data_IF_880513104658
#
_entry.id   IF_880513104658
#
_cell.length_a   1.000
_cell.length_b   1.000
_cell.length_c   1.000
_cell.angle_alpha   90.00
_cell.angle_beta   90.00
_cell.angle_gamma   90.00
#
_symmetry.space_group_name_H-M   'P 1'
#
loop_
_entity.id
_entity.type
_entity.pdbx_description
1 polymer ?
#
# COMPACT_ATOMS: atom_id res chain seq x y z
N UNK A 1 32.23 -27.71 -7.32
CA UNK A 1 31.84 -26.95 -5.86
C UNK A 1 31.69 -25.79 -6.60
N UNK A 2 30.19 -25.70 -6.74
CA UNK A 2 30.14 -23.63 -7.08
C UNK A 2 29.51 -23.09 -5.91
N UNK A 3 30.29 -22.06 -5.82
CA UNK A 3 30.14 -21.11 -5.04
C UNK A 3 28.59 -20.21 -4.78
N UNK A 4 27.86 -20.67 -3.82
CA UNK A 4 27.23 -20.21 -2.88
C UNK A 4 27.09 -18.58 -3.12
N UNK A 5 25.93 -18.12 -4.08
CA UNK A 5 25.62 -16.78 -3.90
C UNK A 5 25.08 -16.58 -2.47
N UNK A 6 25.83 -16.02 -1.55
CA UNK A 6 24.78 -15.68 -0.49
C UNK A 6 24.46 -14.42 -0.62
N UNK A 7 22.99 -14.50 -1.06
CA UNK A 7 22.05 -13.39 -1.18
C UNK A 7 22.01 -12.80 0.37
N UNK A 8 22.54 -11.37 0.60
CA UNK A 8 21.97 -11.28 1.60
C UNK A 8 20.38 -11.09 1.35
N UNK A 9 19.58 -11.81 1.94
CA UNK A 9 18.14 -11.48 1.76
C UNK A 9 17.66 -10.90 2.92
N UNK A 10 16.87 -10.04 3.18
CA UNK A 10 16.55 -8.64 4.29
C UNK A 10 15.47 -10.18 5.12
N UNK A 11 15.55 -9.95 6.49
CA UNK A 11 14.87 -10.93 7.36
C UNK A 11 13.18 -10.93 6.85
N UNK A 12 12.68 -9.39 6.42
CA UNK A 12 11.63 -9.52 5.86
C UNK A 12 11.63 -8.03 4.93
N UNK A 13 10.58 -8.04 3.57
CA UNK A 13 10.77 -7.39 2.78
C UNK A 13 9.82 -5.98 3.01
N UNK A 14 9.97 -5.24 3.23
CA UNK A 14 9.26 -3.59 4.12
C UNK A 14 8.23 -3.48 2.87
N UNK A 15 6.85 -2.79 3.86
CA UNK A 15 5.96 -2.97 2.26
C UNK A 15 5.20 -1.41 2.53
N UNK A 16 5.11 -0.37 1.42
CA UNK A 16 3.98 0.46 1.56
C UNK A 16 3.35 0.47 1.12
N UNK A 17 1.94 0.56 1.96
CA UNK A 17 0.67 -0.11 1.48
C UNK A 17 -0.01 1.46 1.26
N UNK A 18 -1.03 1.59 0.38
CA UNK A 18 -1.75 2.77 -0.21
C UNK A 18 -3.31 2.33 -0.15
N UNK A 19 -3.66 2.97 0.26
CA UNK A 19 -5.88 2.37 0.32
C UNK A 19 -5.69 1.37 1.15
N UNK A 20 -5.01 1.67 2.13
CA UNK A 20 -4.93 0.46 3.17
C UNK A 20 -6.42 -0.14 3.22
N UNK A 21 -7.51 0.29 3.23
CA UNK A 21 -8.96 -0.10 3.86
C UNK A 21 -8.36 -0.53 5.42
N UNK A 22 -9.06 -1.56 5.84
CA UNK A 22 -9.12 -2.22 6.93
C UNK A 22 -8.33 -3.27 6.82
N UNK A 23 -7.20 -3.12 6.16
CA UNK A 23 -6.14 -3.91 6.05
C UNK A 23 -5.76 -5.70 5.71
N UNK A 24 -6.30 -5.76 5.18
CA UNK A 24 -6.87 -7.05 4.49
C UNK A 24 -5.94 -7.68 3.62
N UNK A 25 -5.04 -6.83 3.10
CA UNK A 25 -4.12 -7.29 1.98
C UNK A 25 -3.16 -7.57 2.32
N UNK A 26 -2.50 -6.66 3.80
CA UNK A 26 -1.81 -6.34 4.33
C UNK A 26 -1.20 -7.45 5.35
N UNK A 27 -2.57 -8.15 5.63
CA UNK A 27 -2.50 -9.50 6.58
C UNK A 27 -2.50 -10.78 5.45
N UNK A 28 -2.57 -10.50 4.50
CA UNK A 28 -2.04 -11.91 3.67
C UNK A 28 -0.49 -11.65 3.15
N UNK A 29 -0.02 -10.76 3.18
CA UNK A 29 1.64 -10.46 3.03
C UNK A 29 2.20 -10.81 4.22
N UNK A 30 1.79 -10.31 5.37
CA UNK A 30 2.42 -10.96 6.75
C UNK A 30 2.07 -11.86 7.56
N UNK A 31 0.73 -12.77 6.85
CA UNK A 31 0.60 -14.21 7.18
C UNK A 31 1.64 -15.20 6.65
N UNK A 32 2.58 -14.75 5.37
CA UNK A 32 3.47 -15.43 5.11
C UNK A 32 4.79 -15.43 5.70
N UNK A 33 5.12 -14.70 6.27
CA UNK A 33 6.10 -14.22 7.36
C UNK A 33 7.31 -13.42 6.49
N UNK A 34 6.99 -13.48 5.66
CA UNK A 34 8.44 -12.58 4.55
C UNK A 34 8.13 -11.05 4.44
N UNK A 35 7.29 -10.82 5.03
CA UNK A 35 6.46 -9.23 4.50
C UNK A 35 6.70 -8.54 6.05
N UNK A 36 6.88 -7.63 6.20
CA UNK A 36 6.02 -6.50 7.23
C UNK A 36 5.49 -4.95 6.80
N UNK A 37 4.91 -4.56 7.06
CA UNK A 37 4.31 -3.19 6.90
C UNK A 37 4.50 -2.13 7.41
N UNK A 38 5.57 -1.26 7.20
CA UNK A 38 6.38 -0.39 7.45
C UNK A 38 5.48 1.13 7.61
N UNK A 39 4.91 1.13 6.42
CA UNK A 39 4.02 2.48 6.14
C UNK A 39 2.60 2.08 5.25
N UNK A 40 1.03 2.61 6.25
CA UNK A 40 0.08 2.45 5.59
C UNK A 40 -0.54 3.77 5.54
N UNK A 41 -1.57 4.02 4.42
CA UNK A 41 -2.08 5.26 3.86
C UNK A 41 -3.82 4.95 3.86
N UNK A 42 -4.45 5.64 4.72
CA UNK A 42 -6.12 5.03 4.53
C UNK A 42 -6.17 6.39 4.57
N UNK A 43 -7.65 7.08 4.27
CA UNK A 43 -8.40 8.41 4.58
C UNK A 43 -9.61 8.12 5.30
N UNK A 44 -10.72 7.09 5.13
CA UNK A 44 -11.71 6.94 5.80
C UNK A 44 -11.26 6.43 7.12
N UNK A 45 -11.92 7.49 7.48
CA UNK A 45 -12.29 7.32 9.21
C UNK A 45 -12.67 6.10 9.96
N UNK A 46 -13.73 5.62 9.14
CA UNK A 46 -14.17 3.83 9.96
C UNK A 46 -12.84 2.84 9.44
N UNK A 47 -12.63 2.85 8.20
CA UNK A 47 -11.29 2.12 7.55
C UNK A 47 -10.27 1.92 8.76
N UNK A 48 -10.07 3.15 9.06
CA UNK A 48 -8.67 3.45 10.12
C UNK A 48 -8.96 2.91 11.52
N UNK A 49 -10.10 3.38 11.82
CA UNK A 49 -10.14 3.01 12.88
C UNK A 49 -10.63 1.42 13.46
N UNK A 50 -10.71 0.84 12.12
CA UNK A 50 -10.52 -0.70 12.23
C UNK A 50 -9.01 -1.27 12.61
N UNK A 51 -8.30 -0.26 11.11
CA UNK A 51 -6.88 -0.69 11.39
C UNK A 51 -6.29 -0.56 12.03
N UNK A 52 -5.93 0.79 13.34
CA UNK A 52 -5.80 1.02 14.09
C UNK A 52 -5.70 -0.37 14.96
N UNK A 53 -6.63 -0.99 15.45
CA UNK A 53 -7.24 -1.62 15.94
C UNK A 53 -6.54 -3.52 15.36
N UNK A 54 -6.08 -3.42 14.49
CA UNK A 54 -5.86 -4.77 13.97
C UNK A 54 -3.74 -4.49 13.86
N UNK A 55 -3.69 -3.13 13.60
CA UNK A 55 -2.43 -3.28 13.76
C UNK A 55 -1.88 -1.95 14.40
N UNK A 56 -1.75 -1.99 15.56
CA UNK A 56 -1.54 -1.17 16.52
C UNK A 56 0.01 -0.36 16.38
N UNK A 57 0.70 -1.06 15.87
CA UNK A 57 2.31 -0.89 15.98
C UNK A 57 2.84 -0.32 14.43
N UNK A 58 1.72 -0.24 13.20
CA UNK A 58 2.11 0.09 11.99
C UNK A 58 1.55 1.83 12.09
N UNK A 59 2.60 2.54 11.26
CA UNK A 59 2.24 3.98 11.07
C UNK A 59 1.31 3.55 9.98
N UNK A 60 -0.12 4.62 10.56
CA UNK A 60 -1.26 4.65 9.86
C UNK A 60 -1.52 6.59 9.29
N UNK A 61 -0.80 6.90 8.11
CA UNK A 61 -1.43 8.20 7.31
C UNK A 61 -2.50 8.33 7.00
N UNK A 62 -3.31 9.06 7.51
CA UNK A 62 -4.56 9.62 7.26
C UNK A 62 -5.03 10.33 6.69
N UNK A 63 -3.83 11.23 5.78
CA UNK A 63 -4.09 12.11 4.73
C UNK A 63 -4.67 11.32 3.61
N UNK A 64 -5.52 12.01 2.66
CA UNK A 64 -5.87 12.15 1.64
C UNK A 64 -4.00 11.88 0.43
N UNK A 65 -4.37 10.64 -0.69
CA UNK A 65 -3.29 10.54 -1.02
C UNK A 65 -2.76 11.47 -1.92
N UNK A 66 -3.63 12.43 -2.24
CA UNK A 66 -3.09 13.47 -3.14
C UNK A 66 -2.32 14.51 -2.40
N UNK A 67 -2.26 14.45 -0.98
CA UNK A 67 -1.59 15.05 -0.07
C UNK A 67 -0.45 14.41 0.66
N UNK A 68 -0.33 13.25 0.13
CA UNK A 68 1.21 12.35 0.93
C UNK A 68 2.03 12.51 -0.61
N UNK A 69 3.18 12.89 0.02
CA UNK A 69 4.31 13.08 -0.97
C UNK A 69 5.40 11.66 -1.30
N UNK A 70 6.00 11.47 -2.36
CA UNK A 70 6.81 10.05 -1.83
C UNK A 70 7.80 10.33 -1.28
N UNK A 71 8.73 11.93 -1.10
CA UNK A 71 9.54 11.79 -0.28
C UNK A 71 9.32 11.72 1.47
N UNK A 72 8.26 11.68 1.62
CA UNK A 72 7.77 11.95 3.19
C UNK A 72 7.74 10.22 3.35
N UNK A 73 7.86 9.61 2.65
CA UNK A 73 7.65 8.29 3.19
C UNK A 73 9.39 7.65 3.11
N UNK A 74 10.00 6.99 3.72
CA UNK A 74 11.17 6.53 3.58
C UNK A 74 11.57 5.55 2.58
N UNK A 75 12.09 5.91 1.87
CA UNK A 75 12.04 5.09 0.30
C UNK A 75 13.25 4.09 0.52
N UNK A 76 14.02 4.44 0.86
CA UNK A 76 15.36 3.64 0.91
C UNK A 76 14.87 2.35 2.42
N UNK A 77 14.36 2.19 2.90
CA UNK A 77 13.32 0.87 3.76
C UNK A 77 12.27 0.47 2.61
N UNK A 78 11.78 0.69 1.23
CA UNK A 78 10.41 0.32 1.27
C UNK A 78 10.51 -0.85 0.19
N UNK A 79 10.55 -2.27 -0.23
CA UNK A 79 10.85 -2.90 -0.71
C UNK A 79 9.76 -3.30 -1.97
N UNK A 80 8.27 -3.50 -1.46
CA UNK A 80 7.17 -3.44 -1.92
C UNK A 80 6.25 -2.07 -1.86
N UNK A 81 5.27 -1.49 -2.73
CA UNK A 81 4.67 -1.02 -2.82
C UNK A 81 3.11 -1.56 -3.02
N UNK A 82 2.43 -1.08 -2.41
CA UNK A 82 0.89 -1.78 -2.68
C UNK A 82 0.04 -1.11 -2.90
N UNK A 83 -1.59 -1.43 -3.47
CA UNK A 83 -2.33 -0.46 -3.44
C UNK A 83 -3.75 -1.29 -3.39
N UNK A 84 -4.48 -0.96 -2.50
CA UNK A 84 -5.71 -1.15 -2.71
C UNK A 84 -6.96 -0.53 -3.15
N UNK A 85 -6.46 0.25 -4.40
CA UNK A 85 -7.55 1.83 -4.40
C UNK A 85 -8.89 0.91 -5.38
N UNK A 86 -9.62 1.65 -4.73
CA UNK A 86 -11.41 1.28 -5.29
C UNK A 86 -11.06 0.91 -6.79
N UNK A 87 -11.85 -0.12 -7.17
CA UNK A 87 -12.13 -0.40 -8.34
C UNK A 87 -13.28 -0.45 -9.04
N UNK A 88 -14.02 0.27 -8.40
CA UNK A 88 -15.27 0.96 -8.92
C UNK A 88 -14.78 1.82 -9.98
N UNK A 89 -14.30 2.78 -10.34
CA UNK A 89 -13.91 3.17 -11.93
C UNK A 89 -13.72 1.79 -12.96
N UNK A 90 -13.48 0.67 -12.75
CA UNK A 90 -13.02 -0.34 -13.27
C UNK A 90 -13.79 -1.62 -13.38
N UNK A 91 -14.71 -1.40 -12.78
CA UNK A 91 -15.75 -2.84 -12.40
C UNK A 91 -16.63 -2.58 -13.27
N UNK A 92 -17.91 -3.30 -13.94
CA UNK A 92 -18.65 -3.94 -14.49
C UNK A 92 -19.73 -3.05 -13.98
N UNK A 93 -20.24 -2.88 -12.38
CA UNK A 93 -20.90 -2.63 -11.87
C UNK A 93 -21.13 -1.18 -11.70
N UNK A 94 -20.11 -0.63 -12.39
CA UNK A 94 -20.04 0.79 -12.10
C UNK A 94 -19.90 1.64 -13.36
N UNK A 95 -19.92 0.92 -14.90
CA UNK A 95 -20.28 1.35 -16.22
C UNK A 95 -19.17 1.55 -16.39
N UNK A 96 -17.84 1.13 -16.50
CA UNK A 96 -16.76 1.00 -16.61
C UNK A 96 -16.04 2.34 -16.95
N UNK A 97 -16.20 3.66 -16.20
CA UNK A 97 -15.68 4.82 -16.93
C UNK A 97 -14.58 4.97 -16.83
N UNK A 98 -14.02 3.50 -16.58
CA UNK A 98 -12.33 3.60 -16.24
C UNK A 98 -11.52 4.98 -15.64
N UNK A 99 -10.94 5.88 -16.52
CA UNK A 99 -9.99 7.00 -16.58
C UNK A 99 -10.74 8.53 -16.61
N UNK A 100 -12.18 7.95 -17.20
CA UNK A 100 -13.32 9.07 -17.42
C UNK A 100 -14.15 9.39 -15.74
N UNK A 101 -13.81 8.43 -14.91
CA UNK A 101 -14.19 8.58 -13.72
C UNK A 101 -12.98 9.26 -13.04
N UNK A 102 -13.81 10.52 -11.74
CA UNK A 102 -12.83 10.91 -10.90
C UNK A 102 -12.14 10.39 -10.36
N UNK A 103 -12.43 8.98 -10.02
CA UNK A 103 -11.76 8.10 -9.17
C UNK A 103 -10.90 7.14 -9.87
N UNK A 104 -10.77 7.51 -10.98
CA UNK A 104 -9.19 6.91 -12.10
C UNK A 104 -8.25 7.32 -11.82
N UNK A 105 -8.24 8.44 -11.66
CA UNK A 105 -6.85 9.66 -10.63
C UNK A 105 -6.27 8.69 -9.76
N UNK A 106 -7.09 7.61 -8.67
CA UNK A 106 -6.71 7.16 -7.34
C UNK A 106 -5.50 6.22 -7.55
N UNK A 107 -5.70 5.35 -9.30
CA UNK A 107 -4.46 4.49 -9.44
C UNK A 107 -3.20 5.72 -10.33
N UNK A 108 -3.20 6.52 -10.99
CA UNK A 108 -2.12 7.40 -10.87
C UNK A 108 -1.82 7.93 -9.90
N UNK A 109 -2.20 8.72 -9.44
CA UNK A 109 -1.92 8.74 -7.89
C UNK A 109 -1.05 7.33 -6.36
N UNK A 110 -1.50 6.18 -7.25
CA UNK A 110 -0.37 5.18 -7.39
C UNK A 110 0.43 5.09 -7.82
N UNK A 111 0.72 5.24 -9.25
CA UNK A 111 1.52 5.54 -9.59
C UNK A 111 2.94 6.55 -9.42
N UNK A 112 2.44 7.24 -9.00
CA UNK A 112 3.07 9.03 -8.45
C UNK A 112 4.01 8.61 -7.28
N UNK A 113 3.57 7.41 -6.15
CA UNK A 113 4.06 6.94 -5.33
C UNK A 113 5.46 6.05 -5.46
N UNK A 114 5.24 4.91 -6.21
CA UNK A 114 6.10 4.10 -7.20
C UNK A 114 7.69 4.96 -7.99
N UNK A 115 7.31 5.79 -8.55
CA UNK A 115 7.53 6.60 -9.56
C UNK A 115 8.88 7.86 -9.01
N UNK A 116 8.49 8.47 -7.59
CA UNK A 116 9.48 8.88 -6.68
C UNK A 116 8.97 10.18 -6.70
#
# INVERSE_FOLDING_TARGET
MTNSVSSHQPEKYNIAAFFSGVGGIELGFEQTNEFRVVYANEFDKYARRTYELNYPDTFLDSRDIHAVKPEEIPAERVDVVMGGFPCQAFSIASYRKGLDDDRGDLFFELFRMIEG
#
